data_IF_887126383490
#
_entry.id   IF_887126383490
#
_cell.length_a   1.000
_cell.length_b   1.000
_cell.length_c   1.000
_cell.angle_alpha   90.00
_cell.angle_beta   90.00
_cell.angle_gamma   90.00
#
_symmetry.space_group_name_H-M   'P 1'
#
loop_
_entity.id
_entity.type
_entity.pdbx_description
1 polymer ?
#
# COMPACT_ATOMS: atom_id res chain seq x y z
N UNK A 1 -15.46 52.71 -21.93
CA UNK A 1 -14.46 52.42 -22.19
C UNK A 1 -14.68 50.78 -22.28
N UNK A 2 -14.37 50.01 -23.21
CA UNK A 2 -15.27 48.26 -22.96
C UNK A 2 -13.90 47.39 -22.75
N UNK A 3 -13.60 47.24 -21.84
CA UNK A 3 -12.92 46.26 -21.79
C UNK A 3 -13.28 44.85 -21.25
N UNK A 4 -13.98 44.10 -22.83
CA UNK A 4 -14.24 43.14 -22.56
C UNK A 4 -13.05 42.12 -22.54
N UNK A 5 -12.79 41.89 -21.27
CA UNK A 5 -11.78 40.56 -20.64
C UNK A 5 -12.50 39.57 -20.94
N UNK A 6 -11.46 38.29 -21.96
CA UNK A 6 -11.76 37.20 -22.03
C UNK A 6 -11.41 36.33 -21.18
N UNK A 7 -12.12 35.85 -20.59
CA UNK A 7 -11.99 34.39 -19.44
C UNK A 7 -11.90 32.88 -20.05
N UNK A 8 -11.21 32.79 -21.11
CA UNK A 8 -11.37 31.95 -21.98
C UNK A 8 -10.23 31.07 -21.25
N UNK A 9 -10.76 29.78 -20.09
CA UNK A 9 -9.46 29.20 -19.69
C UNK A 9 -9.88 27.88 -20.16
N UNK A 10 -10.27 27.57 -21.52
CA UNK A 10 -10.67 25.78 -21.73
C UNK A 10 -9.48 25.74 -23.06
N UNK A 11 -8.28 26.16 -22.96
CA UNK A 11 -7.37 26.01 -23.49
C UNK A 11 -6.20 24.74 -22.52
N UNK A 12 -5.88 23.44 -22.98
CA UNK A 12 -5.21 22.48 -22.37
C UNK A 12 -4.10 23.22 -21.62
N UNK A 13 -3.48 24.07 -21.27
CA UNK A 13 -2.51 24.55 -20.80
C UNK A 13 -3.12 25.33 -19.39
N UNK A 14 -4.41 25.28 -19.27
CA UNK A 14 -5.27 26.23 -18.45
C UNK A 14 -5.63 24.37 -17.17
N UNK A 15 -5.88 23.09 -18.17
CA UNK A 15 -6.11 22.04 -17.69
C UNK A 15 -4.97 21.69 -16.34
N UNK A 16 -5.55 20.87 -15.47
CA UNK A 16 -4.74 20.22 -14.55
C UNK A 16 -4.26 19.07 -15.60
N UNK A 17 -2.73 18.79 -15.60
CA UNK A 17 -2.45 17.52 -15.99
C UNK A 17 -3.01 16.25 -15.53
N UNK A 18 -2.85 15.38 -16.21
CA UNK A 18 -3.57 14.24 -15.78
C UNK A 18 -2.97 13.66 -14.39
N UNK A 19 -3.86 13.72 -13.48
CA UNK A 19 -3.23 12.70 -12.52
C UNK A 19 -2.29 11.94 -12.49
N UNK A 20 -1.08 11.87 -12.62
CA UNK A 20 0.12 10.96 -13.06
C UNK A 20 -0.46 9.46 -12.12
N UNK A 21 -0.49 8.94 -12.42
CA UNK A 21 -0.65 7.59 -12.10
C UNK A 21 0.59 6.87 -11.56
N UNK A 22 0.96 6.69 -10.95
CA UNK A 22 2.35 6.56 -10.14
C UNK A 22 1.92 4.20 -10.75
N UNK A 23 3.27 4.12 -10.94
CA UNK A 23 2.68 2.57 -10.80
C UNK A 23 2.53 1.83 -10.36
N UNK A 24 2.04 0.43 -10.03
CA UNK A 24 1.61 0.11 -8.82
C UNK A 24 1.65 -1.34 -8.33
N UNK A 25 1.70 -2.21 -7.10
CA UNK A 25 1.64 -3.54 -6.74
C UNK A 25 0.61 -4.00 -6.04
N UNK A 26 0.30 -4.56 -5.86
CA UNK A 26 -0.99 -5.43 -5.48
C UNK A 26 -0.66 -6.37 -4.44
N UNK A 27 -1.37 -6.61 -3.66
CA UNK A 27 -1.58 -8.05 -2.98
C UNK A 27 -2.59 -9.59 -3.89
N UNK A 28 -1.77 -10.61 -4.01
CA UNK A 28 -2.39 -11.79 -4.77
C UNK A 28 -3.01 -12.74 -3.76
N UNK A 29 -4.34 -12.82 -3.45
CA UNK A 29 -4.87 -14.08 -2.75
C UNK A 29 -4.62 -14.96 -3.06
N UNK A 30 -4.78 -16.26 -2.21
CA UNK A 30 -4.38 -17.80 -2.43
C UNK A 30 -5.60 -18.02 -3.00
N UNK A 31 -5.09 -18.73 -4.62
CA UNK A 31 -6.52 -19.36 -4.92
C UNK A 31 -6.05 -20.66 -5.33
N UNK A 32 -7.24 -21.88 -5.53
CA UNK A 32 -6.91 -23.11 -5.63
C UNK A 32 -7.51 -23.19 -6.94
N UNK A 33 -6.31 -23.83 -7.75
CA UNK A 33 -6.16 -24.44 -9.21
C UNK A 33 -5.65 -26.11 -9.00
N UNK A 34 -5.55 -26.38 -10.38
CA UNK A 34 -5.62 -27.97 -10.88
C UNK A 34 -4.56 -28.69 -9.91
N UNK A 35 -3.17 -27.89 -9.37
CA UNK A 35 -2.30 -28.40 -9.22
C UNK A 35 -2.28 -27.65 -7.51
N UNK A 36 -3.20 -27.76 -6.88
CA UNK A 36 -3.23 -27.37 -5.74
C UNK A 36 -3.20 -25.34 -5.45
N UNK A 37 -2.63 -25.20 -4.23
CA UNK A 37 -2.88 -23.76 -3.92
C UNK A 37 -1.64 -23.08 -4.73
N UNK A 38 -2.26 -22.14 -5.64
CA UNK A 38 -1.52 -21.20 -6.80
C UNK A 38 -0.52 -20.10 -5.75
N UNK A 39 0.47 -19.83 -6.73
CA UNK A 39 1.03 -18.94 -5.56
C UNK A 39 0.52 -17.48 -5.25
N UNK A 40 0.85 -16.78 -4.40
CA UNK A 40 0.27 -15.32 -3.70
C UNK A 40 1.00 -14.79 -3.03
N UNK A 41 0.86 -13.24 -2.59
CA UNK A 41 1.66 -12.25 -2.14
C UNK A 41 1.87 -11.30 -3.02
N UNK A 42 2.66 -10.10 -2.72
CA UNK A 42 2.95 -8.99 -3.26
C UNK A 42 3.49 -9.15 -4.74
N UNK A 43 2.74 -8.78 -5.70
CA UNK A 43 2.67 -8.85 -7.12
C UNK A 43 2.54 -7.57 -8.00
N UNK A 44 3.42 -7.60 -9.04
CA UNK A 44 3.50 -6.24 -10.05
C UNK A 44 3.78 -7.12 -11.47
N UNK A 45 2.99 -6.47 -11.97
CA UNK A 45 2.58 -6.58 -13.53
C UNK A 45 3.74 -6.25 -14.34
N UNK A 46 3.90 -7.13 -15.23
CA UNK A 46 5.35 -6.56 -16.93
C UNK A 46 5.32 -5.19 -17.21
N UNK A 47 4.31 -4.85 -16.83
CA UNK A 47 4.17 -3.28 -17.38
C UNK A 47 4.66 -2.22 -16.19
N UNK A 48 4.02 -2.40 -15.21
CA UNK A 48 4.70 -1.69 -14.09
C UNK A 48 5.91 -1.90 -13.48
N UNK A 49 6.39 -3.22 -13.36
CA UNK A 49 8.17 -3.67 -13.56
C UNK A 49 8.42 -2.60 -14.69
N UNK A 50 8.13 -2.91 -15.82
CA UNK A 50 8.94 -1.95 -16.83
C UNK A 50 8.90 -0.64 -16.67
N UNK A 51 8.26 0.21 -16.40
CA UNK A 51 7.70 1.15 -16.04
C UNK A 51 8.88 1.88 -14.97
N UNK A 52 8.85 1.00 -13.63
CA UNK A 52 9.88 2.15 -12.58
C UNK A 52 11.26 0.78 -12.95
N UNK A 53 11.43 0.35 -14.14
CA UNK A 53 13.02 -0.64 -14.27
C UNK A 53 13.45 -1.31 -13.48
N UNK A 54 12.45 -2.69 -12.91
CA UNK A 54 12.32 -3.61 -12.00
C UNK A 54 13.16 -4.42 -12.29
N UNK A 55 14.29 -4.97 -11.52
CA UNK A 55 14.96 -5.75 -11.88
C UNK A 55 14.85 -6.65 -10.60
N UNK A 56 14.06 -8.19 -10.87
CA UNK A 56 13.83 -8.97 -9.87
C UNK A 56 15.36 -9.96 -9.46
N UNK A 57 15.33 -10.26 -8.14
CA UNK A 57 16.64 -11.30 -7.86
C UNK A 57 15.75 -12.83 -7.59
N UNK A 58 16.11 -13.68 -6.99
CA UNK A 58 15.76 -14.75 -7.08
C UNK A 58 14.15 -15.25 -5.79
N UNK A 59 14.38 -14.17 -5.01
CA UNK A 59 13.00 -14.00 -4.16
C UNK A 59 12.09 -13.51 -5.22
N UNK A 60 11.82 -13.09 -6.53
CA UNK A 60 11.21 -13.08 -6.94
C UNK A 60 10.48 -14.11 -8.09
N UNK A 61 9.37 -14.43 -8.11
CA UNK A 61 8.79 -15.24 -9.36
C UNK A 61 7.76 -14.98 -10.19
N UNK A 62 8.46 -15.06 -11.88
CA UNK A 62 7.23 -14.88 -12.87
C UNK A 62 6.40 -15.96 -13.09
N UNK A 63 4.97 -15.41 -13.23
CA UNK A 63 4.28 -16.33 -13.14
C UNK A 63 2.99 -15.65 -14.04
N UNK A 64 2.22 -16.26 -14.49
CA UNK A 64 0.99 -16.62 -15.34
C UNK A 64 -0.20 -16.06 -14.20
N UNK A 65 -1.44 -14.75 -14.21
CA UNK A 65 -2.18 -14.53 -13.32
C UNK A 65 -3.09 -14.42 -13.67
N UNK A 66 -4.44 -15.29 -13.55
CA UNK A 66 -6.03 -14.65 -14.22
C UNK A 66 -6.34 -13.83 -12.95
N UNK A 67 -6.36 -12.70 -13.89
CA UNK A 67 -7.59 -11.69 -13.18
C UNK A 67 -8.55 -11.56 -13.75
N UNK A 68 -9.73 -10.80 -13.01
CA UNK A 68 -11.01 -10.47 -13.69
C UNK A 68 -10.85 -9.53 -14.80
N UNK A 69 -9.88 -8.95 -15.27
CA UNK A 69 -9.44 -8.14 -16.53
C UNK A 69 -9.20 -9.45 -17.67
N UNK A 70 -8.88 -10.58 -17.31
CA UNK A 70 -8.22 -11.75 -18.04
C UNK A 70 -6.36 -12.04 -17.22
N UNK A 71 -6.40 -12.58 -17.87
CA UNK A 71 -4.31 -13.26 -17.91
C UNK A 71 -3.26 -12.20 -17.98
N UNK A 72 -2.41 -12.22 -17.09
CA UNK A 72 -1.29 -11.61 -16.90
C UNK A 72 -0.40 -12.28 -16.38
N UNK A 73 0.84 -11.55 -16.86
CA UNK A 73 1.94 -12.14 -16.35
C UNK A 73 2.20 -11.23 -15.21
N UNK A 74 3.02 -11.35 -14.01
CA UNK A 74 2.93 -10.82 -12.86
C UNK A 74 4.70 -11.45 -12.23
N UNK A 75 5.17 -10.06 -11.76
CA UNK A 75 6.14 -11.21 -10.60
C UNK A 75 5.62 -11.03 -9.35
N UNK A 76 5.52 -11.78 -8.47
CA UNK A 76 5.33 -12.24 -7.41
C UNK A 76 6.04 -12.35 -6.31
N UNK A 77 6.38 -12.70 -5.08
CA UNK A 77 6.59 -12.82 -4.01
C UNK A 77 5.75 -12.88 -2.82
N UNK A 78 6.44 -13.94 -1.98
CA UNK A 78 5.75 -14.11 -0.55
C UNK A 78 6.33 -13.68 0.54
N UNK A 79 7.55 -13.47 0.31
CA UNK A 79 9.55 -12.59 1.40
C UNK A 79 9.06 -11.34 0.66
N UNK A 80 8.86 -10.47 0.49
CA UNK A 80 9.36 -9.16 -0.35
C UNK A 80 10.29 -8.46 0.48
N UNK A 81 11.44 -7.65 0.60
CA UNK A 81 11.84 -6.69 1.29
C UNK A 81 11.39 -5.31 0.65
N UNK A 82 11.16 -4.56 2.04
CA UNK A 82 10.45 -3.39 1.45
C UNK A 82 10.85 -2.54 2.01
N UNK A 83 11.28 -1.22 1.39
CA UNK A 83 11.47 0.10 2.11
C UNK A 83 9.97 1.06 1.96
N UNK A 84 9.26 1.33 3.11
CA UNK A 84 8.38 2.16 2.88
C UNK A 84 8.29 3.48 3.26
N UNK A 85 8.88 4.49 1.99
CA UNK A 85 8.70 6.33 2.20
C UNK A 85 7.57 7.00 2.65
N UNK A 86 6.17 6.31 2.32
CA UNK A 86 5.33 7.50 2.39
C UNK A 86 3.91 6.13 2.90
N UNK A 87 3.45 6.78 3.48
CA UNK A 87 2.32 6.09 4.09
C UNK A 87 0.72 7.02 4.10
N UNK A 88 -0.18 6.25 3.54
CA UNK A 88 -1.65 7.39 3.51
C UNK A 88 -2.13 7.16 5.01
N UNK A 89 -3.38 7.92 4.95
CA UNK A 89 -4.02 7.60 6.23
C UNK A 89 -4.94 5.90 5.44
N UNK A 90 -5.68 5.52 6.49
CA UNK A 90 -6.21 4.46 6.70
C UNK A 90 -7.86 5.11 6.07
N UNK A 91 -8.24 4.86 4.77
CA UNK A 91 -9.57 5.32 3.72
C UNK A 91 -10.49 4.40 4.00
N UNK A 92 -11.34 5.01 3.29
CA UNK A 92 -12.89 4.05 3.17
C UNK A 92 -13.29 4.23 1.24
N UNK A 93 -13.38 3.11 0.79
CA UNK A 93 -14.49 3.57 -0.70
C UNK A 93 -15.29 2.75 -0.38
N UNK A 94 -16.39 2.78 -1.30
CA UNK A 94 -17.43 2.08 -1.90
C UNK A 94 -17.25 0.67 -2.34
N UNK A 95 -17.25 -0.26 -2.18
CA UNK A 95 -17.11 -2.15 -2.94
C UNK A 95 -17.34 -1.68 -4.66
N UNK A 96 -18.60 -1.21 -4.50
CA UNK A 96 -18.69 -1.61 -5.87
C UNK A 96 -18.49 -0.52 -6.90
N UNK A 97 -18.76 0.68 -6.49
CA UNK A 97 -17.88 2.02 -7.40
C UNK A 97 -17.10 2.56 -7.51
N UNK A 98 -15.49 1.37 -6.11
CA UNK A 98 -14.76 1.79 -6.35
C UNK A 98 -14.59 3.16 -5.23
N UNK A 99 -15.58 4.22 -5.52
CA UNK A 99 -15.06 5.76 -4.98
C UNK A 99 -14.34 5.49 -3.67
N UNK A 100 -13.58 6.32 -3.50
CA UNK A 100 -12.93 6.85 -2.13
C UNK A 100 -13.77 8.21 -1.65
N UNK A 101 -14.25 7.66 -0.13
CA UNK A 101 -15.28 8.16 0.59
C UNK A 101 -14.83 9.58 1.30
N UNK A 102 -13.51 8.90 1.80
CA UNK A 102 -12.58 9.69 2.95
C UNK A 102 -11.66 8.87 4.04
N UNK A 103 -11.59 9.49 5.03
CA UNK A 103 -10.80 8.61 5.80
C UNK A 103 -11.38 8.28 6.53
N UNK A 104 -11.06 6.85 7.63
CA UNK A 104 -11.89 6.17 7.85
C UNK A 104 -12.31 6.44 9.18
N UNK A 105 -11.29 7.54 9.92
CA UNK A 105 -11.62 8.49 10.98
C UNK A 105 -13.08 9.33 10.93
N UNK A 106 -13.58 9.55 9.29
CA UNK A 106 -14.58 10.71 9.57
C UNK A 106 -15.51 9.83 8.96
N UNK A 107 -15.45 8.44 8.33
CA UNK A 107 -16.33 7.63 7.97
C UNK A 107 -16.54 6.12 8.49
N UNK A 108 -16.16 6.41 10.16
CA UNK A 108 -16.67 5.65 10.99
C UNK A 108 -17.49 4.65 11.46
N UNK A 109 -18.73 5.75 11.31
CA UNK A 109 -20.30 5.33 11.98
C UNK A 109 -20.79 4.76 10.13
N UNK A 110 -20.42 5.31 8.93
CA UNK A 110 -21.13 4.75 7.73
C UNK A 110 -20.65 3.48 7.72
N UNK A 111 -19.02 3.29 7.98
CA UNK A 111 -18.59 1.86 7.50
C UNK A 111 -19.15 0.57 8.70
N UNK A 112 -19.45 1.29 10.17
CA UNK A 112 -19.71 0.55 10.76
C UNK A 112 -21.28 0.03 10.31
N UNK A 113 -21.98 0.75 10.08
CA UNK A 113 -23.38 0.52 9.64
C UNK A 113 -23.61 -0.84 8.42
N UNK A 114 -22.97 -0.22 7.66
CA UNK A 114 -22.21 -1.35 6.55
C UNK A 114 -21.03 -1.38 5.82
N UNK A 115 -20.62 -2.53 6.55
CA UNK A 115 -19.23 -2.82 6.27
C UNK A 115 -19.37 -4.10 5.10
N UNK A 116 -20.49 -4.44 4.40
CA UNK A 116 -20.80 -5.25 3.09
C UNK A 116 -20.47 -4.11 1.81
N UNK A 117 -21.27 -2.92 2.03
CA UNK A 117 -20.83 -2.03 0.94
C UNK A 117 -19.56 -0.95 0.98
N UNK A 118 -19.01 -1.00 2.17
CA UNK A 118 -17.76 -0.31 2.37
C UNK A 118 -16.32 -1.26 2.40
N UNK A 119 -15.37 -0.40 1.66
CA UNK A 119 -13.84 -1.30 2.29
C UNK A 119 -12.67 -0.16 2.52
N UNK A 120 -12.00 -0.85 3.19
CA UNK A 120 -10.70 0.37 3.83
C UNK A 120 -9.72 -0.02 2.89
N UNK A 121 -8.82 0.82 3.32
CA UNK A 121 -7.83 0.37 2.14
C UNK A 121 -6.42 1.81 2.65
N UNK A 122 -5.57 1.23 2.42
CA UNK A 122 -4.43 1.97 3.14
C UNK A 122 -3.43 2.13 1.83
N UNK A 123 -2.69 3.28 1.47
CA UNK A 123 -1.97 3.45 0.26
C UNK A 123 0.04 3.50 0.81
N UNK A 124 0.51 2.47 0.04
CA UNK A 124 1.77 2.72 0.74
C UNK A 124 2.76 3.06 -0.58
N UNK A 125 3.94 4.23 -0.14
CA UNK A 125 4.81 4.55 -1.06
C UNK A 125 5.72 3.63 -0.87
N UNK A 126 6.16 2.79 -1.60
CA UNK A 126 7.46 1.52 -1.67
C UNK A 126 8.97 1.41 -2.33
N UNK A 127 9.70 1.22 -2.11
CA UNK A 127 10.33 1.01 -2.58
C UNK A 127 10.85 -1.26 -2.51
N UNK A 128 11.34 -1.79 -3.61
CA UNK A 128 11.59 -2.85 -3.28
C UNK A 128 13.36 -2.65 -3.07
N UNK A 129 13.52 -3.86 -2.25
CA UNK A 129 14.43 -4.10 -2.11
C UNK A 129 15.52 -5.55 -2.06
N UNK A 130 16.75 -5.76 -2.54
CA UNK A 130 17.38 -7.13 -2.77
C UNK A 130 18.12 -7.30 -1.29
N UNK A 131 18.54 -8.32 -1.48
CA UNK A 131 19.37 -9.27 -0.03
C UNK A 131 20.57 -8.07 -0.18
N UNK A 132 21.07 -7.54 -0.87
CA UNK A 132 21.97 -5.98 -1.04
C UNK A 132 22.23 -5.28 -0.44
N UNK A 133 20.49 -5.18 -0.14
CA UNK A 133 20.13 -3.23 0.45
C UNK A 133 20.29 -2.50 -0.98
N UNK A 134 20.25 -3.05 -1.98
CA UNK A 134 19.77 -1.80 -3.01
C UNK A 134 18.71 -1.98 -3.64
N UNK A 135 17.84 -0.76 -4.13
CA UNK A 135 16.71 -0.82 -4.58
C UNK A 135 17.02 -1.29 -5.75
N UNK A 136 15.73 -2.32 -6.53
CA UNK A 136 15.60 -3.36 -7.44
C UNK A 136 14.88 -2.53 -8.61
N UNK A 137 14.69 -1.60 -8.44
CA UNK A 137 14.05 -0.35 -9.38
C UNK A 137 14.35 0.61 -9.01
N UNK A 138 14.09 2.03 -10.09
CA UNK A 138 14.62 3.70 -9.70
C UNK A 138 13.54 4.33 -9.56
N UNK A 139 12.22 4.05 -9.71
CA UNK A 139 10.75 4.78 -9.06
C UNK A 139 9.98 4.23 -8.09
N UNK A 140 9.80 5.14 -7.33
CA UNK A 140 8.63 4.46 -6.30
C UNK A 140 7.21 3.64 -7.01
N UNK A 141 6.97 2.85 -5.77
CA UNK A 141 5.55 2.01 -6.42
C UNK A 141 4.69 2.45 -5.26
N UNK A 142 3.41 2.77 -6.23
CA UNK A 142 2.28 2.73 -4.94
C UNK A 142 1.63 1.07 -4.66
N UNK A 143 1.83 0.56 -3.20
CA UNK A 143 1.07 -0.12 -2.90
C UNK A 143 -0.38 -0.02 -2.45
N UNK A 144 -1.62 -0.55 -2.64
CA UNK A 144 -2.73 -0.46 -2.40
C UNK A 144 -2.99 -1.30 -1.64
N UNK A 145 -3.34 -1.29 0.00
CA UNK A 145 -3.74 -2.71 0.78
C UNK A 145 -4.99 -2.40 1.47
N UNK A 146 -5.80 -3.56 1.13
CA UNK A 146 -7.66 -3.80 1.73
C UNK A 146 -7.70 -4.91 2.20
N UNK A 147 -8.63 -4.76 2.86
CA UNK A 147 -9.43 -5.72 3.58
C UNK A 147 -8.28 -6.36 4.27
N UNK A 148 -8.24 -7.79 4.72
CA UNK A 148 -7.34 -8.38 5.87
C UNK A 148 -6.06 -8.34 5.03
N UNK A 149 -5.53 -8.50 3.82
CA UNK A 149 -3.90 -8.28 4.15
C UNK A 149 -4.04 -6.99 4.38
N UNK A 150 -4.26 -5.74 4.07
CA UNK A 150 -4.32 -4.56 4.58
C UNK A 150 -4.00 -4.28 5.89
N UNK A 151 -5.06 -4.86 6.95
CA UNK A 151 -4.79 -5.30 8.35
C UNK A 151 -3.75 -5.89 9.12
N UNK A 152 -3.87 -6.84 8.47
CA UNK A 152 -2.51 -8.00 8.67
C UNK A 152 -1.25 -6.86 8.22
N UNK A 153 -0.99 -6.68 7.13
CA UNK A 153 0.30 -5.72 6.97
C UNK A 153 0.25 -4.74 8.39
N UNK A 154 -0.91 -3.77 8.10
CA UNK A 154 -0.73 -2.72 8.85
C UNK A 154 -0.38 -3.01 10.12
N UNK A 155 -0.89 -4.01 11.03
CA UNK A 155 -1.15 -4.08 12.11
C UNK A 155 1.02 -4.89 12.17
N UNK A 156 1.80 -5.67 11.38
CA UNK A 156 2.81 -6.35 11.62
C UNK A 156 4.08 -4.82 11.23
N UNK A 157 3.26 -3.83 10.16
CA UNK A 157 4.55 -3.01 9.93
C UNK A 157 4.33 -1.74 11.21
N UNK A 158 2.91 -1.51 11.88
CA UNK A 158 3.17 -0.16 12.68
C UNK A 158 1.76 -0.48 13.23
N UNK A 159 2.12 -1.31 14.41
CA UNK A 159 0.70 -1.11 15.79
C UNK A 159 -0.14 0.41 16.57
N UNK A 160 -0.69 0.66 15.74
CA UNK A 160 -1.14 1.85 17.13
C UNK A 160 -1.83 1.58 18.65
N UNK A 161 -1.59 2.46 19.64
CA UNK A 161 -2.93 2.28 20.69
C UNK A 161 -2.57 3.95 20.74
N UNK A 162 -4.00 4.60 20.67
CA UNK A 162 -3.82 5.92 21.74
C UNK A 162 -3.03 7.27 20.90
N UNK A 163 -2.89 6.62 19.06
CA UNK A 163 -2.19 7.70 18.27
C UNK A 163 -0.40 7.23 19.05
N UNK A 164 -0.05 6.30 19.96
CA UNK A 164 1.56 5.78 19.46
C UNK A 164 1.62 4.63 19.15
N UNK A 165 2.88 4.16 19.11
CA UNK A 165 2.93 3.16 18.21
C UNK A 165 3.78 2.05 19.23
N UNK A 166 2.79 1.13 19.39
CA UNK A 166 2.54 0.30 20.82
C UNK A 166 3.27 -1.15 20.06
N UNK A 167 3.78 -0.84 18.85
CA UNK A 167 4.03 -2.68 18.03
C UNK A 167 4.67 -2.38 16.73
N UNK A 168 4.70 -3.70 16.16
CA UNK A 168 4.92 -4.01 15.08
C UNK A 168 6.67 -3.53 14.51
N UNK A 169 7.19 -3.88 13.17
CA UNK A 169 8.23 -3.23 13.10
C UNK A 169 8.74 -1.92 13.32
N UNK A 170 8.33 -0.94 13.04
CA UNK A 170 8.88 0.44 13.62
C UNK A 170 8.92 0.50 15.15
N UNK A 171 8.10 -0.29 16.13
CA UNK A 171 8.56 -0.13 16.79
C UNK A 171 9.54 -0.70 17.50
N UNK A 172 9.87 -1.91 16.94
CA UNK A 172 11.14 -3.09 16.84
C UNK A 172 12.13 -2.16 16.37
N UNK A 173 12.23 -2.07 15.45
CA UNK A 173 13.23 -0.66 14.73
C UNK A 173 14.52 0.53 15.54
N UNK A 174 13.12 1.52 16.15
CA UNK A 174 13.51 2.14 17.25
C UNK A 174 14.11 1.47 18.58
N UNK A 175 13.45 0.10 18.99
CA UNK A 175 14.08 -0.10 20.02
C UNK A 175 15.95 -0.76 19.74
N UNK A 176 15.86 -1.41 18.39
CA UNK A 176 16.94 -1.89 18.07
C UNK A 176 17.70 -0.75 17.99
N UNK A 177 17.71 0.06 17.06
CA UNK A 177 18.14 1.62 16.57
C UNK A 177 19.33 1.89 18.19
N UNK A 178 18.11 2.21 18.91
CA UNK A 178 18.28 3.16 20.73
C UNK A 178 19.63 1.58 21.06
N UNK A 179 19.40 0.38 21.59
CA UNK A 179 20.02 -0.47 21.40
C UNK A 179 21.66 -0.27 20.96
N UNK A 180 21.60 -0.62 19.28
CA UNK A 180 22.69 -0.62 18.77
C UNK A 180 24.01 0.83 19.14
N UNK A 181 23.07 2.27 19.39
CA UNK A 181 23.93 3.40 19.53
C UNK A 181 24.06 3.41 20.86
N UNK A 182 23.92 2.36 21.91
CA UNK A 182 23.37 2.58 23.39
C UNK A 182 23.12 3.43 24.04
N UNK A 183 22.12 4.34 23.53
CA UNK A 183 21.10 5.31 23.96
C UNK A 183 19.49 4.62 24.63
N UNK A 184 19.05 5.87 24.74
CA UNK A 184 17.35 5.85 25.93
C UNK A 184 16.96 5.78 24.40
N UNK A 185 16.05 4.56 24.34
CA UNK A 185 14.85 4.62 23.45
C UNK A 185 13.93 6.39 23.33
N UNK A 186 14.22 6.31 22.11
CA UNK A 186 13.44 7.73 22.03
C UNK A 186 12.83 7.43 20.60
N UNK A 187 11.12 8.31 20.68
CA UNK A 187 10.48 8.40 19.13
C UNK A 187 11.24 9.00 18.60
N UNK A 188 11.54 7.77 17.00
CA UNK A 188 11.34 8.59 15.66
C UNK A 188 10.53 9.24 14.93
N UNK A 189 11.17 10.18 13.85
CA UNK A 189 9.79 11.07 13.16
C UNK A 189 10.11 9.71 11.29
N UNK A 190 9.15 10.69 10.69
CA UNK A 190 8.36 9.20 9.64
C UNK A 190 9.78 8.90 8.69
N UNK A 191 10.81 9.90 8.45
CA UNK A 191 11.72 9.65 7.54
C UNK A 191 12.77 8.50 8.14
N UNK A 192 12.82 8.66 9.52
CA UNK A 192 13.70 7.21 10.27
C UNK A 192 13.41 6.13 9.82
N UNK A 193 12.00 6.22 9.94
CA UNK A 193 10.82 5.26 9.62
C UNK A 193 11.38 4.29 7.88
N UNK A 194 11.40 5.57 7.09
CA UNK A 194 11.80 5.01 5.63
C UNK A 194 13.04 4.55 5.41
N UNK A 195 13.69 4.35 6.54
CA UNK A 195 14.84 3.85 6.06
C UNK A 195 15.12 2.28 6.79
N UNK A 196 14.07 1.67 7.21
CA UNK A 196 13.53 0.80 7.63
C UNK A 196 13.33 -0.48 6.51
N UNK A 197 13.63 -1.39 6.60
CA UNK A 197 13.84 -2.56 5.74
C UNK A 197 12.89 -3.41 6.42
N UNK A 198 11.59 -3.39 5.68
CA UNK A 198 10.17 -4.36 6.50
C UNK A 198 10.48 -5.57 5.30
N UNK A 199 10.66 -6.59 6.07
CA UNK A 199 10.56 -7.84 5.65
C UNK A 199 9.24 -8.72 5.77
N UNK A 200 7.88 -8.50 5.38
CA UNK A 200 6.83 -9.00 5.60
C UNK A 200 7.27 -10.40 5.48
N UNK A 201 6.64 -11.74 6.13
CA UNK A 201 6.18 -12.94 5.91
C UNK A 201 4.77 -13.31 5.15
N UNK A 202 4.46 -13.64 4.21
CA UNK A 202 3.20 -13.64 3.88
C UNK A 202 2.68 -15.07 3.11
N UNK A 203 1.77 -15.40 3.64
CA UNK A 203 0.97 -16.94 3.87
C UNK A 203 -0.09 -17.10 3.79
N UNK A 204 -0.82 -17.93 3.15
CA UNK A 204 -2.22 -18.29 3.13
C UNK A 204 -2.97 -18.30 4.33
N UNK A 205 -4.19 -17.34 4.88
CA UNK A 205 -5.19 -17.96 6.11
C UNK A 205 -6.12 -17.75 5.94
N UNK A 206 -7.17 -18.36 6.28
CA UNK A 206 -8.65 -18.46 6.51
C UNK A 206 -9.01 -17.29 7.04
N UNK A 207 -9.89 -16.16 6.35
CA UNK A 207 -10.30 -15.12 6.99
C UNK A 207 -11.78 -14.70 7.11
N UNK A 208 -12.57 -14.39 7.48
CA UNK A 208 -14.20 -14.03 7.61
C UNK A 208 -14.60 -14.64 9.03
N UNK A 209 -15.71 -14.27 8.54
CA UNK A 209 -16.80 -15.01 9.58
C UNK A 209 -17.79 -15.43 9.07
N UNK A 210 -18.41 -16.93 9.08
CA UNK A 210 -18.89 -18.13 8.34
C UNK A 210 -20.72 -17.36 8.29
N UNK A 211 -21.30 -17.14 6.94
CA UNK A 211 -20.46 -18.37 6.13
C UNK A 211 -19.58 -17.64 4.87
N UNK A 212 -18.73 -16.52 5.15
CA UNK A 212 -17.88 -15.58 4.22
C UNK A 212 -16.75 -15.68 4.70
N UNK A 213 -16.41 -17.08 4.14
CA UNK A 213 -14.37 -17.09 5.10
C UNK A 213 -13.69 -16.74 3.65
N UNK A 214 -12.72 -16.93 3.53
CA UNK A 214 -11.93 -16.34 2.39
C UNK A 214 -10.68 -16.93 2.42
N UNK A 215 -9.74 -17.29 1.43
CA UNK A 215 -8.57 -17.42 1.71
C UNK A 215 -7.90 -16.22 1.28
N UNK A 216 -6.80 -15.62 2.25
CA UNK A 216 -6.27 -14.42 1.93
C UNK A 216 -4.97 -14.34 2.49
N UNK A 217 -4.08 -13.37 1.48
CA UNK A 217 -2.67 -13.35 1.93
C UNK A 217 -2.16 -12.39 3.05
N UNK A 218 -1.91 -12.92 3.85
CA UNK A 218 -1.74 -11.98 5.13
C UNK A 218 -0.27 -12.50 5.51
N UNK A 219 -0.12 -10.73 6.09
CA UNK A 219 0.95 -10.81 6.97
C UNK A 219 1.40 -11.28 8.39
N UNK A 220 1.82 -12.84 8.42
CA UNK A 220 1.43 -13.56 9.25
C UNK A 220 2.83 -12.78 10.81
N UNK A 221 4.00 -12.70 9.61
CA UNK A 221 5.15 -12.20 10.51
C UNK A 221 5.84 -11.35 9.88
N UNK A 222 7.15 -11.19 10.33
CA UNK A 222 8.05 -10.44 9.71
C UNK A 222 9.66 -10.49 10.01
N UNK A 223 10.51 -10.45 9.27
CA UNK A 223 11.97 -10.24 10.02
C UNK A 223 11.91 -9.21 11.13
N UNK A 224 12.61 -9.58 12.05
CA UNK A 224 12.51 -8.93 13.42
C UNK A 224 13.93 -8.05 13.49
N UNK A 225 13.97 -6.81 13.66
CA UNK A 225 15.27 -5.85 13.88
C UNK A 225 15.64 -6.22 15.15
N UNK A 226 16.56 -6.72 15.50
CA UNK A 226 17.40 -6.79 17.06
C UNK A 226 18.57 -5.87 16.75
N UNK A 227 18.87 -5.71 17.91
CA UNK A 227 20.38 -4.49 18.48
C UNK A 227 21.49 -4.98 17.05
N UNK A 228 21.86 -6.77 16.95
CA UNK A 228 22.48 -7.68 16.36
C UNK A 228 22.53 -7.66 15.06
N UNK A 229 21.00 -7.56 14.29
CA UNK A 229 20.90 -7.61 13.18
C UNK A 229 20.00 -6.41 12.38
N UNK A 230 20.25 -5.09 13.27
CA UNK A 230 19.59 -3.62 12.62
C UNK A 230 20.80 -3.65 11.26
N UNK A 231 21.90 -4.02 10.88
CA UNK A 231 22.21 -3.50 10.02
C UNK A 231 22.17 -4.46 8.38
N UNK A 232 21.26 -5.49 9.23
CA UNK A 232 20.48 -5.66 8.12
C UNK A 232 19.23 -5.54 7.24
N UNK A 233 18.65 -5.02 8.48
CA UNK A 233 16.82 -3.88 8.37
C UNK A 233 17.22 -2.79 8.39
N UNK A 234 18.66 -2.01 8.27
CA UNK A 234 18.18 -0.97 8.04
C UNK A 234 19.35 0.29 6.72
N UNK A 235 19.15 1.12 5.77
CA UNK A 235 19.46 1.56 5.36
C UNK A 235 20.38 2.61 5.83
N UNK A 236 21.52 2.74 5.72
CA UNK A 236 22.77 3.20 6.20
C UNK A 236 22.37 4.91 5.73
N UNK A 237 22.47 5.87 6.52
CA UNK A 237 22.04 7.27 6.46
C UNK A 237 23.19 8.12 5.29
N UNK A 238 24.19 7.22 5.43
CA UNK A 238 25.70 7.69 4.01
C UNK A 238 25.43 6.68 3.03
N UNK A 239 24.08 5.57 3.05
CA UNK A 239 24.48 5.26 1.53
C UNK A 239 23.17 5.54 0.40
N UNK A 240 23.55 5.34 -0.35
CA UNK A 240 23.27 6.05 -2.05
C UNK A 240 21.88 5.78 -2.17
N UNK A 241 21.39 4.74 -1.52
CA UNK A 241 19.89 4.46 -0.80
C UNK A 241 18.97 5.49 -0.43
N UNK A 242 19.79 6.22 0.68
CA UNK A 242 19.10 7.31 1.94
C UNK A 242 19.19 8.27 0.89
N UNK A 243 20.07 8.52 0.30
CA UNK A 243 19.75 9.81 -0.43
C UNK A 243 18.72 9.97 -1.89
N UNK A 244 18.33 8.60 -2.19
CA UNK A 244 17.09 8.23 -3.04
C UNK A 244 15.65 8.31 -1.90
N UNK A 245 15.65 7.69 -1.00
CA UNK A 245 14.67 7.82 0.10
C UNK A 245 14.31 9.21 0.59
N UNK A 246 15.12 9.93 0.76
CA UNK A 246 15.19 11.40 1.13
C UNK A 246 14.53 12.13 0.11
N UNK A 247 15.09 12.28 -0.67
CA UNK A 247 14.56 13.05 -2.26
C UNK A 247 12.95 12.70 -2.24
N UNK A 248 12.73 11.13 -2.54
CA UNK A 248 10.93 10.80 -2.91
C UNK A 248 10.59 10.90 -1.85
N UNK A 249 10.97 11.22 -0.24
CA UNK A 249 9.94 11.58 0.99
C UNK A 249 9.52 12.62 0.82
N UNK A 250 10.27 13.79 0.36
CA UNK A 250 9.93 15.03 0.17
C UNK A 250 9.36 15.08 -1.01
N UNK A 251 9.43 14.76 -1.99
CA UNK A 251 8.98 14.81 -3.58
C UNK A 251 7.46 14.62 -3.45
N UNK A 252 7.29 13.45 -2.46
CA UNK A 252 5.63 12.59 -2.39
C UNK A 252 5.33 13.31 -0.85
N UNK A 253 5.65 14.48 -0.10
CA UNK A 253 4.79 14.83 1.36
C UNK A 253 3.39 15.10 0.90
N UNK A 254 2.82 15.61 -0.29
CA UNK A 254 1.34 15.06 -0.44
C UNK A 254 0.65 13.79 -0.56
N UNK A 255 1.56 13.24 -0.53
CA UNK A 255 1.07 11.72 -0.77
C UNK A 255 -0.12 10.90 -0.10
N UNK A 256 -0.93 10.75 -0.19
CA UNK A 256 -2.23 10.03 0.64
C UNK A 256 -3.14 11.34 1.51
N UNK A 257 -2.69 12.56 1.03
CA UNK A 257 -3.15 13.28 1.32
C UNK A 257 -4.65 14.05 0.69
N UNK A 258 -5.37 14.02 1.31
CA UNK A 258 -6.92 14.58 0.42
C UNK A 258 -6.38 15.79 -0.72
N UNK A 259 -6.91 16.02 -1.95
CA UNK A 259 -7.38 17.50 -2.35
C UNK A 259 -8.46 17.62 -1.11
N UNK A 260 -8.82 19.18 -1.07
CA UNK A 260 -9.51 19.94 -0.42
C UNK A 260 -11.06 20.09 -2.06
N UNK A 261 -11.85 18.81 -1.42
CA UNK A 261 -13.19 18.90 -2.25
C UNK A 261 -13.30 20.40 -1.83
N UNK A 262 -14.36 21.34 -2.58
CA UNK A 262 -14.76 22.07 -2.83
C UNK A 262 -16.37 21.15 -2.73
N UNK A 263 -17.52 21.35 -1.78
CA UNK A 263 -18.14 21.14 -1.40
C UNK A 263 -19.73 21.53 -2.63
N UNK A 264 -19.87 20.56 -3.48
CA UNK A 264 -21.08 20.36 -4.20
C UNK A 264 -22.25 19.55 -3.20
N UNK A 265 -23.57 20.04 -3.53
CA UNK A 265 -24.53 19.80 -2.64
C UNK A 265 -24.77 17.94 -3.07
N UNK A 266 -24.88 17.06 -2.05
CA UNK A 266 -25.28 15.98 -1.98
C UNK A 266 -26.73 16.27 -2.89
N UNK A 267 -27.31 15.31 -3.70
CA UNK A 267 -28.07 14.69 -3.94
C UNK A 267 -29.00 13.30 -3.40
N UNK A 268 -29.72 13.36 -2.58
CA UNK A 268 -29.77 11.48 -2.22
C UNK A 268 -30.24 10.89 -3.65
N UNK A 269 -29.82 9.63 -3.37
CA UNK A 269 -30.01 8.31 -3.91
C UNK A 269 -30.37 7.65 -2.72
N UNK A 270 -31.89 7.06 -3.20
CA UNK A 270 -33.11 6.08 -2.78
C UNK A 270 -32.48 4.92 -2.60
N UNK A 271 -32.41 4.41 -1.45
CA UNK A 271 -32.54 2.78 -1.31
C UNK A 271 -32.76 1.90 -2.03
N UNK A 272 -32.22 0.73 -2.21
CA UNK A 272 -31.99 -0.48 -2.43
C UNK A 272 -31.78 -1.86 -1.89
N UNK A 273 -32.46 -2.81 -1.74
CA UNK A 273 -32.06 -3.99 -0.75
C UNK A 273 -31.31 -5.09 -1.54
N UNK A 274 -30.17 -5.84 -1.49
CA UNK A 274 -29.87 -7.16 -2.26
C UNK A 274 -29.06 -8.01 -1.10
N UNK A 275 -29.15 -8.98 -0.88
CA UNK A 275 -28.03 -9.44 -0.46
C UNK A 275 -26.92 -9.69 -1.13
N UNK A 276 -25.71 -9.36 -0.59
CA UNK A 276 -24.20 -9.35 -1.24
C UNK A 276 -23.60 -10.58 -1.70
N UNK A 277 -23.01 -11.19 -2.45
CA UNK A 277 -22.29 -11.94 -2.41
C UNK A 277 -20.92 -11.59 -3.62
N UNK A 278 -20.07 -10.86 -2.95
CA UNK A 278 -18.59 -10.44 -3.73
C UNK A 278 -17.71 -11.61 -4.01
N UNK A 279 -17.38 -11.37 -5.19
CA UNK A 279 -16.09 -12.05 -5.69
C UNK A 279 -15.10 -11.57 -5.30
N UNK A 280 -13.94 -12.37 -5.36
CA UNK A 280 -12.47 -12.22 -5.12
C UNK A 280 -11.56 -10.94 -5.93
N UNK A 281 -12.02 -9.75 -6.18
CA UNK A 281 -11.37 -8.79 -6.59
C UNK A 281 -10.10 -8.39 -6.61
N UNK A 282 -9.01 -9.37 -7.03
CA UNK A 282 -7.54 -9.20 -7.38
C UNK A 282 -7.95 -8.71 -9.16
N UNK A 283 -8.21 -7.06 -8.97
CA UNK A 283 -8.36 -6.73 -10.52
C UNK A 283 -6.64 -5.49 -10.72
N UNK A 284 -6.21 -6.12 -11.94
CA UNK A 284 -5.38 -4.91 -12.25
C UNK A 284 -5.82 -4.33 -13.53
N UNK A 285 -7.22 -4.13 -13.88
CA UNK A 285 -7.77 -3.32 -15.31
C UNK A 285 -7.48 -1.69 -14.70
N UNK A 286 -7.69 -1.15 -13.60
CA UNK A 286 -7.48 0.59 -13.36
C UNK A 286 -6.79 0.36 -12.06
N UNK A 287 -6.12 1.59 -12.08
CA UNK A 287 -4.92 1.68 -10.88
C UNK A 287 -6.01 1.68 -9.59
N UNK A 288 -5.85 1.72 -8.23
CA UNK A 288 -6.42 1.47 -7.31
C UNK A 288 -6.73 3.27 -6.98
N UNK A 289 -7.58 3.56 -7.70
CA UNK A 289 -7.97 5.20 -6.89
C UNK A 289 -8.88 5.03 -5.68
#
# INVERSE_FOLDING_TARGET
>A
MNASAKFEFEDEKFNAPPSQVLPWGLMINPRYGPNGLQPHGLAISMDNAQAIGFQPDDNWQQIEHEFSSGAETVFISSTPRLVIVRRGPLSVKDRETGIKLGTYRDHKDDFLADKLKFKTFTRHLIFLVGENKKFLHNLPLQLTLSGAAGASFGKNYSEYQQGRIVGGFVAELEKAYAGFCNKPVTPKGPLFHAHGIFCPIIECEERGIQPNTALVASTVDYKHPTVGTLTEYMIASDAPESAIICKTFEEYKEFGKEAIKIETPKMELAGVSSSYVYADEDDFGYPPY
#
